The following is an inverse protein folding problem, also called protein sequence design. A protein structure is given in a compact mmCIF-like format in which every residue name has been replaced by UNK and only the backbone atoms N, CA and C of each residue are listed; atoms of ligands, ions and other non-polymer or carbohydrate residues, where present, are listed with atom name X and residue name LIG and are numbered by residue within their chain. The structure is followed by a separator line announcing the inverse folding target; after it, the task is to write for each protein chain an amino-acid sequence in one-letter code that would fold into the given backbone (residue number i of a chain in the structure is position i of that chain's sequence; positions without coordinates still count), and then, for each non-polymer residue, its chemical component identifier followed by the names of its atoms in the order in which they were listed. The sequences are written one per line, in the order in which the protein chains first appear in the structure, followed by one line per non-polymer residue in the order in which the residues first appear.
data_IF_175113589227
#
_entry.id   IF_175113589227
#
_cell.length_a   1.000
_cell.length_b   1.000
_cell.length_c   1.000
_cell.angle_alpha   90.00
_cell.angle_beta   90.00
_cell.angle_gamma   90.00
#
_symmetry.space_group_name_H-M   'P 1'
#
loop_
_entity.id
_entity.type
_entity.pdbx_description
1 polymer ?
#
# COMPACT_ATOMS: atom_id res chain seq x y z
N UNK A 1 5.77 11.33 3.75
CA UNK A 1 5.39 10.12 2.58
C UNK A 1 4.14 10.36 1.87
N UNK A 2 4.12 9.60 1.16
CA UNK A 2 3.17 9.66 0.40
C UNK A 2 2.72 8.61 0.18
N UNK A 3 1.32 8.46 0.42
CA UNK A 3 0.63 7.05 0.61
C UNK A 3 -0.76 7.27 -0.97
N UNK A 4 -0.73 5.95 -1.86
CA UNK A 4 -1.63 5.96 -2.47
C UNK A 4 -3.10 5.13 -2.13
N UNK A 5 -4.00 5.21 -1.85
CA UNK A 5 -4.86 4.31 -1.90
C UNK A 5 -5.99 3.91 -3.10
N UNK A 6 -6.03 2.62 -3.29
CA UNK A 6 -6.13 2.41 -4.90
C UNK A 6 -7.57 1.97 -4.65
N UNK A 7 -8.03 1.61 -3.78
CA UNK A 7 -9.19 0.83 -3.44
C UNK A 7 -10.44 0.96 -2.14
N UNK A 8 -10.18 2.57 -1.79
CA UNK A 8 -10.61 2.31 -0.67
C UNK A 8 -11.95 2.10 -0.45
N UNK A 9 -13.15 1.99 -1.43
CA UNK A 9 -14.28 1.23 -0.81
C UNK A 9 -14.49 -0.47 -0.78
N UNK A 10 -13.04 -0.56 -0.86
CA UNK A 10 -13.28 -2.40 -0.39
C UNK A 10 -12.72 -2.01 1.23
N UNK A 11 -12.25 -1.17 1.69
CA UNK A 11 -11.57 -0.94 2.89
C UNK A 11 -12.44 -0.70 4.01
N UNK A 12 -13.84 -0.30 4.21
CA UNK A 12 -14.92 -0.33 4.87
C UNK A 12 -14.29 0.92 5.74
N UNK A 13 -14.56 0.94 6.92
CA UNK A 13 -14.63 2.02 7.86
C UNK A 13 -14.12 1.56 9.04
N UNK A 14 -12.71 0.57 8.53
CA UNK A 14 -12.31 -0.15 9.89
C UNK A 14 -10.71 0.77 10.00
N UNK A 15 -10.58 1.53 8.83
CA UNK A 15 -9.17 2.27 8.15
C UNK A 15 -9.39 3.45 8.99
N UNK A 16 -7.90 3.90 10.22
CA UNK A 16 -8.32 5.61 10.28
C UNK A 16 -7.53 6.10 9.66
N UNK A 17 -7.80 6.99 8.20
CA UNK A 17 -7.90 7.38 7.37
C UNK A 17 -6.78 9.26 7.99
N UNK A 18 -7.19 9.14 9.37
CA UNK A 18 -6.71 10.38 9.78
C UNK A 18 -5.34 10.05 10.00
N UNK A 19 -5.22 8.63 10.88
CA UNK A 19 -3.88 8.65 11.65
C UNK A 19 -2.70 8.32 10.13
N UNK A 20 -3.13 8.23 8.83
CA UNK A 20 -2.23 8.06 7.94
C UNK A 20 -1.87 9.34 7.52
N UNK A 21 -3.19 9.89 7.61
CA UNK A 21 -2.94 11.39 7.45
C UNK A 21 -1.90 12.39 8.06
N UNK A 22 -1.35 11.82 9.36
CA UNK A 22 -0.37 12.14 9.89
C UNK A 22 0.50 11.71 9.59
N UNK A 23 0.98 10.22 9.05
CA UNK A 23 2.44 10.09 8.06
C UNK A 23 2.92 10.67 6.92
N UNK A 24 1.77 11.33 6.39
CA UNK A 24 2.16 11.87 5.10
C UNK A 24 0.63 12.16 4.42
N UNK A 25 1.15 12.61 3.12
CA UNK A 25 0.15 13.00 2.06
C UNK A 25 -0.33 11.99 1.93
N UNK A 26 -1.79 12.03 2.07
CA UNK A 26 -2.72 10.92 1.08
C UNK A 26 -3.23 10.69 0.43
N UNK A 27 -3.20 9.85 -0.97
CA UNK A 27 -4.02 10.20 -2.36
C UNK A 27 -5.20 8.71 -2.08
N UNK A 28 -6.64 9.07 -1.71
CA UNK A 28 -7.45 8.17 -1.92
C UNK A 28 -8.00 8.38 -3.32
N UNK A 29 -8.49 6.58 -4.12
CA UNK A 29 -9.12 6.56 -5.24
C UNK A 29 -10.02 5.75 -4.44
N UNK A 30 -11.63 5.91 -4.99
CA UNK A 30 -12.82 4.97 -4.38
C UNK A 30 -12.29 3.61 -5.12
N UNK A 31 -12.06 3.40 -6.46
CA UNK A 31 -11.79 2.14 -6.47
C UNK A 31 -11.01 2.07 -8.36
N UNK A 32 -9.96 1.47 -8.65
CA UNK A 32 -9.46 1.28 -9.92
C UNK A 32 -8.95 0.27 -10.38
N UNK A 33 -9.42 0.28 -11.97
CA UNK A 33 -8.88 -0.89 -12.78
C UNK A 33 -7.28 -0.64 -12.61
N UNK A 34 -7.35 -1.94 -13.63
CA UNK A 34 -5.71 -2.38 -14.05
C UNK A 34 -4.79 -1.09 -14.30
N UNK A 35 -5.63 -0.72 -15.51
CA UNK A 35 -4.75 0.07 -16.09
C UNK A 35 -5.07 1.76 -15.58
N UNK A 36 -6.21 1.87 -14.78
CA UNK A 36 -6.35 3.09 -14.06
C UNK A 36 -4.71 2.87 -12.81
N UNK A 37 -5.17 1.69 -12.20
CA UNK A 37 -3.83 1.98 -11.17
C UNK A 37 -2.70 1.86 -11.65
N UNK A 38 -2.23 1.63 -12.92
CA UNK A 38 -0.74 1.53 -13.44
C UNK A 38 -0.56 3.25 -13.88
N UNK A 39 -1.76 3.88 -14.30
CA UNK A 39 -1.69 5.71 -14.62
C UNK A 39 -1.13 5.98 -13.35
N UNK A 40 -1.92 5.75 -12.51
CA UNK A 40 -2.40 6.73 -10.70
C UNK A 40 -0.98 6.50 -10.37
N UNK A 41 -0.34 5.45 -9.91
CA UNK A 41 0.82 4.73 -9.46
C UNK A 41 2.11 5.74 -10.13
N UNK A 42 2.13 5.31 -11.48
CA UNK A 42 3.44 6.40 -12.29
C UNK A 42 2.83 7.76 -11.93
N UNK A 43 1.96 8.11 -12.27
CA UNK A 43 1.75 9.36 -11.76
C UNK A 43 2.14 10.31 -10.35
N UNK A 44 1.96 9.64 -9.58
CA UNK A 44 1.99 10.08 -8.06
C UNK A 44 3.25 9.39 -7.36
N UNK A 45 3.32 8.15 -8.00
CA UNK A 45 5.25 7.44 -7.53
C UNK A 45 5.04 7.27 -5.73
N UNK A 46 4.32 6.75 -5.82
CA UNK A 46 4.18 6.87 -3.85
C UNK A 46 5.03 6.03 -3.09
N UNK A 47 5.44 6.39 -2.19
CA UNK A 47 6.37 5.56 -1.19
C UNK A 47 5.25 4.50 -0.96
N UNK A 48 3.93 4.27 -0.55
CA UNK A 48 3.17 3.46 0.02
C UNK A 48 1.74 3.50 -0.46
N UNK A 49 1.98 2.18 -1.09
CA UNK A 49 0.29 1.96 -1.92
C UNK A 49 -0.26 0.71 -1.20
N UNK A 50 -1.58 1.29 -0.59
CA UNK A 50 -2.96 0.25 0.33
C UNK A 50 -3.63 -0.15 -0.67
N UNK A 51 -3.98 -1.72 -0.74
CA UNK A 51 -4.98 -1.98 -2.11
C UNK A 51 -5.68 -3.44 -1.36
N UNK A 52 -6.52 -3.95 -1.76
CA UNK A 52 -7.37 -5.12 -1.39
C UNK A 52 -7.08 -6.31 -2.94
N UNK A 53 -7.87 -5.57 -3.55
CA UNK A 53 -8.09 -6.22 -4.69
C UNK A 53 -7.33 -5.90 -6.16
N UNK A 54 -6.24 -4.77 -6.08
CA UNK A 54 -6.10 -4.30 -7.47
C UNK A 54 -4.87 -5.17 -7.55
N UNK A 55 -4.44 -5.39 -9.01
CA UNK A 55 -2.59 -5.86 -9.51
C UNK A 55 -2.31 -5.21 -9.51
N UNK A 56 -1.04 -5.70 -8.54
CA UNK A 56 0.28 -4.91 -8.24
C UNK A 56 1.34 -5.89 -8.61
N UNK A 57 1.95 -6.12 -10.33
CA UNK A 57 2.94 -7.13 -10.66
C UNK A 57 4.18 -5.39 -11.08
N UNK A 58 5.05 -6.26 -12.03
CA UNK A 58 5.98 -5.13 -12.62
C UNK A 58 5.81 -4.30 -13.28
N UNK A 59 4.94 -4.32 -14.07
CA UNK A 59 3.93 -3.47 -15.07
C UNK A 59 3.75 -2.12 -14.63
N UNK A 60 3.26 -2.52 -13.22
CA UNK A 60 3.22 -1.42 -12.87
C UNK A 60 3.70 -0.93 -12.12
N UNK A 61 4.43 -1.86 -11.11
CA UNK A 61 5.74 -1.28 -10.37
C UNK A 61 6.95 -0.79 -11.02
N UNK A 62 7.37 -0.67 -12.03
CA UNK A 62 8.33 -0.18 -12.91
C UNK A 62 8.48 1.12 -13.04
N UNK A 63 6.99 1.45 -13.09
CA UNK A 63 7.11 3.25 -13.42
C UNK A 63 6.85 3.94 -12.20
N UNK A 64 7.04 3.19 -10.98
CA UNK A 64 7.09 3.74 -9.75
C UNK A 64 8.35 3.57 -8.71
N UNK A 65 9.54 4.14 -9.07
CA UNK A 65 10.51 4.23 -8.41
C UNK A 65 10.57 3.88 -6.95
N UNK A 66 10.09 4.50 -5.91
CA UNK A 66 9.87 5.48 -5.14
C UNK A 66 9.20 4.52 -4.24
N UNK A 67 8.27 3.79 -4.54
CA UNK A 67 7.30 2.57 -3.99
C UNK A 67 8.20 1.65 -2.38
N UNK A 68 8.18 1.68 -1.92
CA UNK A 68 8.74 1.18 -0.49
C UNK A 68 8.01 -0.06 0.01
N UNK A 69 6.69 -0.13 0.25
CA UNK A 69 5.81 -0.74 1.06
C UNK A 69 4.50 -0.94 -0.10
N UNK A 70 3.62 -1.98 0.65
CA UNK A 70 2.45 -2.31 -0.12
C UNK A 70 1.73 -2.80 0.99
N UNK A 71 0.79 -2.62 1.61
CA UNK A 71 0.01 -2.70 2.26
C UNK A 71 -1.75 -3.47 1.59
N UNK A 72 -1.65 -4.92 1.94
CA UNK A 72 -2.77 -5.99 1.25
C UNK A 72 -3.23 -5.91 2.48
N UNK A 73 -5.10 -5.53 2.30
CA UNK A 73 -5.99 -5.72 3.12
C UNK A 73 -6.66 -6.88 2.67
N UNK A 74 -6.03 -7.46 1.91
CA UNK A 74 -7.03 -9.13 2.21
C UNK A 74 -6.16 -9.93 2.47
N UNK A 75 -6.85 -11.77 2.79
CA UNK A 75 -5.88 -12.43 3.70
C UNK A 75 -4.74 -12.93 2.67
N UNK A 76 -5.00 -12.67 1.22
CA UNK A 76 -3.96 -13.89 0.31
C UNK A 76 -3.26 -12.17 -0.89
N UNK A 77 -2.42 -12.98 -1.22
CA UNK A 77 -1.41 -11.96 -1.82
C UNK A 77 -1.45 -12.53 -3.55
N UNK A 78 -2.16 -13.01 -3.79
CA UNK A 78 -2.32 -13.11 -5.52
C UNK A 78 -2.41 -12.08 -6.16
N UNK A 79 -3.02 -11.20 -5.42
CA UNK A 79 -3.15 -10.00 -6.75
C UNK A 79 -1.51 -9.59 -6.83
N UNK A 80 -0.42 -9.56 -5.71
CA UNK A 80 0.87 -9.17 -5.90
C UNK A 80 1.98 -9.81 -6.14
N UNK A 81 3.10 -9.47 -7.09
CA UNK A 81 4.06 -9.99 -7.42
C UNK A 81 4.83 -9.49 -6.58
N UNK A 82 5.11 -11.16 -5.43
CA UNK A 82 6.03 -10.89 -4.25
C UNK A 82 7.59 -10.75 -4.72
N UNK A 83 7.67 -11.52 -5.79
CA UNK A 83 9.09 -11.75 -6.11
C UNK A 83 9.69 -10.32 -6.92
N UNK A 84 9.14 -10.08 -7.87
CA UNK A 84 9.50 -8.25 -7.67
C UNK A 84 9.57 -7.24 -6.89
N UNK A 85 8.57 -7.37 -5.82
CA UNK A 85 8.82 -6.55 -4.55
C UNK A 85 10.39 -7.01 -3.88
N UNK A 86 10.34 -8.34 -3.27
CA UNK A 86 11.18 -8.96 -2.89
C UNK A 86 12.50 -8.74 -3.65
N UNK A 87 13.09 -8.23 -4.69
CA UNK A 87 13.78 -8.14 -5.70
C UNK A 87 14.33 -6.74 -5.50
N UNK A 88 13.75 -5.75 -5.45
CA UNK A 88 13.49 -4.27 -5.15
C UNK A 88 13.06 -3.80 -3.46
N UNK A 89 13.24 -4.70 -2.84
CA UNK A 89 13.33 -4.51 -1.19
C UNK A 89 12.22 -3.57 -0.82
N UNK A 90 10.88 -3.59 -1.81
CA UNK A 90 9.39 -3.49 -1.42
C UNK A 90 8.92 -4.47 -0.40
N UNK A 91 8.69 -4.25 0.78
CA UNK A 91 7.92 -4.24 1.81
C UNK A 91 6.40 -4.60 1.59
N UNK A 92 6.00 -5.91 1.93
CA UNK A 92 4.60 -6.35 1.56
C UNK A 92 3.78 -6.76 2.81
N UNK A 93 3.14 -6.36 3.79
CA UNK A 93 2.70 -6.76 4.80
C UNK A 93 1.01 -7.03 4.64
N UNK A 94 0.39 -7.82 5.03
CA UNK A 94 -0.48 -8.18 5.01
C UNK A 94 -1.44 -8.26 6.60
N UNK A 95 -2.37 -7.24 6.29
CA UNK A 95 -3.03 -6.46 7.13
C UNK A 95 -4.86 -7.17 7.58
N UNK A 96 -4.98 -8.61 6.96
CA UNK A 96 -6.15 -9.00 6.81
C UNK A 96 -5.76 -10.13 8.38
N UNK A 97 -7.29 -10.67 8.66
CA UNK A 97 -7.76 -11.21 9.71
C UNK A 97 -7.32 -11.38 10.88
N UNK A 98 -6.98 -10.01 11.19
CA UNK A 98 -6.97 -9.90 13.01
C UNK A 98 -8.57 -8.71 13.34
N UNK A 99 -8.59 -8.69 14.43
CA UNK A 99 -9.83 -8.20 15.19
C UNK A 99 -9.55 -6.54 14.44
N UNK A 100 -8.78 -5.77 14.60
CA UNK A 100 -8.99 -4.55 14.14
C UNK A 100 -8.21 -4.26 13.08
N UNK A 101 -8.20 -3.66 11.81
CA UNK A 101 -7.38 -3.56 10.53
C UNK A 101 -6.74 -2.16 11.15
N UNK A 102 -7.05 -1.22 11.81
CA UNK A 102 -6.20 -0.16 12.53
C UNK A 102 -5.16 -0.24 12.83
N UNK A 103 -5.08 -1.36 14.15
CA UNK A 103 -4.12 -1.37 14.66
C UNK A 103 -3.13 -2.20 13.65
N UNK A 104 -3.84 -2.39 13.06
CA UNK A 104 -2.76 -4.08 12.18
C UNK A 104 -2.10 -2.43 11.34
N UNK A 105 -2.51 -1.79 11.16
CA UNK A 105 -2.11 -0.88 10.44
C UNK A 105 -0.63 -0.10 10.59
N UNK A 106 -1.60 0.17 11.91
CA UNK A 106 -0.09 0.97 12.69
C UNK A 106 1.03 0.06 12.90
N UNK A 107 0.69 -1.37 12.76
CA UNK A 107 2.00 -2.12 12.92
C UNK A 107 3.04 -2.28 12.11
N UNK A 108 1.83 -2.29 10.70
CA UNK A 108 2.78 -2.44 9.09
C UNK A 108 3.78 -1.33 9.32
N UNK A 109 3.24 -0.40 9.59
CA UNK A 109 3.59 1.29 9.22
C UNK A 109 5.13 1.04 10.00
N UNK A 110 4.61 0.90 11.49
CA UNK A 110 5.84 0.66 12.86
C UNK A 110 6.91 0.49 12.11
N UNK A 111 6.85 -0.93 11.74
CA UNK A 111 7.92 -2.33 10.80
C UNK A 111 8.22 -0.98 9.80
N UNK A 112 7.70 -0.53 8.72
CA UNK A 112 8.28 -0.03 7.86
C UNK A 112 9.07 1.09 8.23
N UNK A 113 8.44 2.04 9.25
CA UNK A 113 9.62 3.06 10.20
C UNK A 113 10.76 2.08 10.26
N UNK A 114 11.01 1.06 11.00
CA UNK A 114 12.01 0.85 11.69
C UNK A 114 13.39 0.33 10.71
N UNK A 115 12.04 -0.42 9.68
CA UNK A 115 13.45 -1.40 8.47
C UNK A 115 13.87 -0.17 7.26
N UNK A 116 13.00 1.30 6.92
CA UNK A 116 13.64 2.24 6.48
C UNK A 116 13.50 2.99 7.27
N UNK A 117 15.05 3.20 8.22
CA UNK A 117 15.55 3.89 8.75
C UNK A 117 15.60 5.77 8.41
N UNK A 118 15.29 6.66 9.42
CA UNK A 118 14.61 7.93 8.85
C UNK A 118 13.56 8.45 9.11
N UNK A 119 12.69 7.33 9.10
CA UNK A 119 11.24 7.73 9.39
C UNK A 119 10.61 7.79 11.42
N UNK A 120 11.48 7.26 11.92
CA UNK A 120 11.65 7.35 13.49
C UNK A 120 11.96 8.74 14.10
#
# INVERSE_FOLDING_TARGET
MKILILDSITLGDDISLVKLKELGEVIIYPQSSREEAKQRITEHNPEVIITNKVVIDEAVLSGAPAVKMIAETATGYNNIDLAYAKAHGITVANVAGYSTQSVIFHRAFHVFYIQYDGWI
#
